data_IF_317662307024
#
_entry.id   IF_317662307024
#
_cell.length_a   1.000
_cell.length_b   1.000
_cell.length_c   1.000
_cell.angle_alpha   90.00
_cell.angle_beta   90.00
_cell.angle_gamma   90.00
#
_symmetry.space_group_name_H-M   'P 1'
#
loop_
_entity.id
_entity.type
_entity.pdbx_description
1 polymer ?
#
# COMPACT_ATOMS: atom_id res chain seq x y z
N UNK A 1 7.59 -14.25 13.73
CA UNK A 1 7.18 -13.73 14.80
C UNK A 1 7.52 -14.43 15.81
N UNK A 2 8.02 -13.88 17.20
CA UNK A 2 8.67 -15.05 18.23
C UNK A 2 8.17 -16.28 18.17
N UNK A 3 6.84 -16.43 17.64
CA UNK A 3 6.64 -17.78 17.67
C UNK A 3 6.33 -18.55 16.75
N UNK A 4 6.39 -17.79 15.80
CA UNK A 4 6.94 -18.69 13.95
C UNK A 4 8.87 -18.93 13.91
N UNK A 5 9.13 -17.96 14.48
CA UNK A 5 10.87 -17.93 15.17
C UNK A 5 10.87 -19.08 15.58
N UNK A 6 10.27 -19.57 16.97
CA UNK A 6 10.49 -20.36 18.19
C UNK A 6 9.92 -22.09 17.09
N UNK A 7 8.88 -22.08 16.48
CA UNK A 7 8.50 -23.20 15.44
C UNK A 7 9.35 -23.43 14.47
N UNK A 8 10.20 -22.85 14.01
CA UNK A 8 11.17 -22.94 12.77
C UNK A 8 12.54 -23.67 13.81
N UNK A 9 12.76 -22.80 14.51
CA UNK A 9 13.62 -23.48 15.11
C UNK A 9 13.60 -25.12 15.63
N UNK A 10 12.63 -25.21 16.16
CA UNK A 10 12.14 -26.82 16.72
C UNK A 10 11.47 -27.64 15.42
N UNK A 11 11.59 -27.43 13.82
CA UNK A 11 11.55 -28.05 13.03
C UNK A 11 13.02 -28.08 12.46
N UNK A 12 13.54 -26.87 12.38
CA UNK A 12 15.25 -27.37 12.36
C UNK A 12 15.67 -28.16 13.31
N UNK A 13 15.39 -28.27 14.23
CA UNK A 13 16.37 -29.01 15.34
C UNK A 13 15.56 -30.91 15.28
N UNK A 14 14.21 -30.71 14.49
CA UNK A 14 14.28 -32.30 14.24
C UNK A 14 14.85 -32.63 13.01
N UNK A 15 15.30 -31.77 12.19
CA UNK A 15 16.17 -31.52 11.10
C UNK A 15 17.52 -32.19 11.14
N UNK A 16 17.97 -31.25 12.23
CA UNK A 16 19.60 -31.58 12.93
C UNK A 16 19.40 -33.13 13.68
N UNK A 17 18.53 -33.26 14.32
CA UNK A 17 18.39 -34.60 15.06
C UNK A 17 18.34 -35.99 13.86
N UNK A 18 18.40 -35.66 12.54
CA UNK A 18 18.22 -36.61 11.62
C UNK A 18 16.98 -36.84 11.11
N UNK A 19 16.04 -36.09 10.94
CA UNK A 19 14.74 -36.45 10.98
C UNK A 19 14.70 -36.00 9.54
N UNK A 20 14.28 -37.51 8.21
CA UNK A 20 14.34 -36.68 6.93
C UNK A 20 13.03 -37.23 6.26
N UNK A 21 12.25 -38.20 7.43
CA UNK A 21 10.57 -37.60 7.28
C UNK A 21 10.13 -35.98 7.08
N UNK A 22 9.64 -35.59 5.99
CA UNK A 22 9.31 -34.35 6.00
C UNK A 22 7.89 -33.87 6.71
N UNK A 23 6.79 -35.51 6.53
CA UNK A 23 5.63 -35.37 7.80
C UNK A 23 5.77 -35.30 9.04
N UNK A 24 7.29 -35.99 9.77
CA UNK A 24 7.14 -36.06 10.69
C UNK A 24 8.45 -34.87 11.70
N UNK A 25 9.15 -34.05 10.47
CA UNK A 25 9.29 -32.72 11.02
C UNK A 25 8.05 -31.52 10.80
N UNK A 26 8.10 -31.30 12.48
CA UNK A 26 6.52 -30.49 13.06
C UNK A 26 7.42 -29.33 14.23
N UNK A 27 6.84 -28.38 14.28
CA UNK A 27 6.62 -27.63 15.74
C UNK A 27 5.93 -27.40 16.54
N UNK A 28 5.84 -26.24 16.89
CA UNK A 28 4.77 -25.87 18.52
C UNK A 28 3.40 -25.48 17.24
N UNK A 29 3.24 -24.63 16.09
CA UNK A 29 2.27 -24.37 15.16
C UNK A 29 2.30 -25.23 13.95
N UNK A 30 2.48 -27.05 14.03
CA UNK A 30 2.18 -27.77 13.27
C UNK A 30 3.32 -28.23 12.66
N UNK A 31 3.58 -28.94 11.66
CA UNK A 31 4.09 -29.98 10.41
C UNK A 31 4.83 -28.46 9.22
N UNK A 32 6.03 -29.18 8.74
CA UNK A 32 6.69 -27.96 8.16
C UNK A 32 5.76 -28.25 7.01
N UNK A 33 6.01 -27.02 6.58
CA UNK A 33 4.63 -26.61 5.00
C UNK A 33 5.63 -25.78 3.88
N UNK A 34 6.82 -25.69 4.30
CA UNK A 34 7.90 -24.69 3.22
C UNK A 34 8.34 -26.30 2.70
N UNK A 35 9.47 -25.79 1.24
CA UNK A 35 10.50 -26.64 0.70
C UNK A 35 11.64 -27.27 1.78
N UNK A 36 12.59 -27.94 1.69
CA UNK A 36 13.72 -28.06 1.79
C UNK A 36 14.58 -27.16 2.27
N UNK A 37 14.73 -25.89 1.35
CA UNK A 37 15.55 -24.85 0.91
C UNK A 37 15.07 -24.06 2.82
N UNK A 38 14.10 -24.18 3.27
CA UNK A 38 13.87 -23.74 4.25
C UNK A 38 14.59 -23.83 5.82
N UNK A 39 14.70 -25.13 5.36
CA UNK A 39 15.70 -25.94 6.67
C UNK A 39 17.08 -25.92 6.37
N UNK A 40 17.53 -25.99 5.34
CA UNK A 40 19.18 -25.31 5.11
C UNK A 40 19.52 -23.92 5.45
N UNK A 41 18.48 -23.24 5.56
CA UNK A 41 18.67 -21.40 5.35
C UNK A 41 18.79 -21.58 6.87
N UNK A 42 17.47 -21.85 7.41
CA UNK A 42 16.91 -21.89 9.03
C UNK A 42 18.08 -22.36 10.14
N UNK A 43 18.60 -23.78 9.36
CA UNK A 43 19.61 -24.14 9.90
C UNK A 43 21.39 -23.35 10.43
N UNK A 44 21.50 -22.59 9.30
CA UNK A 44 22.14 -21.31 9.24
C UNK A 44 22.16 -20.55 10.28
N UNK A 45 20.95 -19.98 10.29
CA UNK A 45 20.10 -19.01 11.28
C UNK A 45 20.24 -19.37 12.71
N UNK A 46 19.81 -20.47 13.05
CA UNK A 46 20.02 -21.52 13.92
C UNK A 46 21.40 -21.09 15.00
N UNK A 47 22.24 -21.89 14.05
CA UNK A 47 24.01 -21.30 14.82
C UNK A 47 23.83 -19.50 14.89
N UNK A 48 23.78 -19.28 13.95
CA UNK A 48 23.92 -17.68 13.91
C UNK A 48 23.52 -16.78 15.08
N UNK A 49 22.52 -17.50 15.35
CA UNK A 49 21.54 -17.11 16.78
C UNK A 49 21.66 -17.50 18.04
N UNK A 50 22.79 -18.05 18.65
CA UNK A 50 23.07 -18.88 19.32
C UNK A 50 21.64 -19.78 19.78
N UNK A 51 21.46 -20.97 18.58
CA UNK A 51 20.78 -21.90 18.61
C UNK A 51 19.60 -21.35 18.45
N UNK A 52 18.66 -20.57 17.74
CA UNK A 52 17.68 -19.84 18.09
C UNK A 52 17.44 -18.69 19.48
N UNK A 53 18.09 -18.95 20.44
CA UNK A 53 17.58 -18.02 21.68
C UNK A 53 18.02 -16.71 21.35
N UNK A 54 18.27 -16.30 20.61
CA UNK A 54 18.63 -14.88 20.04
C UNK A 54 17.96 -14.13 19.09
N UNK A 55 16.78 -14.03 19.75
CA UNK A 55 15.87 -13.58 18.49
C UNK A 55 16.21 -12.20 18.02
N UNK A 56 16.65 -10.87 19.23
CA UNK A 56 16.96 -10.13 17.87
C UNK A 56 17.92 -9.77 17.23
N UNK A 57 19.01 -10.86 17.79
CA UNK A 57 20.03 -11.01 16.61
C UNK A 57 19.57 -11.50 15.23
N UNK A 58 18.51 -12.64 15.10
CA UNK A 58 18.12 -12.86 14.41
C UNK A 58 17.31 -12.20 13.02
N UNK A 59 16.27 -10.42 13.67
CA UNK A 59 15.83 -9.40 13.48
C UNK A 59 16.80 -8.26 12.86
N UNK A 60 18.21 -8.39 13.54
CA UNK A 60 19.62 -7.73 12.94
C UNK A 60 19.80 -8.40 11.47
N UNK A 61 19.41 -9.61 11.77
CA UNK A 61 20.32 -10.20 10.72
C UNK A 61 19.61 -10.20 9.14
N UNK A 62 18.11 -10.42 9.56
CA UNK A 62 17.05 -10.30 8.43
C UNK A 62 17.20 -8.38 7.85
N UNK A 63 17.17 -7.49 8.99
CA UNK A 63 17.03 -6.37 8.87
C UNK A 63 18.67 -6.37 7.90
N UNK A 64 19.63 -6.77 8.16
CA UNK A 64 21.01 -6.10 7.62
C UNK A 64 20.56 -7.09 5.96
N UNK A 65 20.90 -8.42 5.86
CA UNK A 65 20.04 -8.66 4.15
C UNK A 65 19.25 -7.99 3.80
N UNK A 66 18.52 -7.36 4.00
CA UNK A 66 17.71 -6.56 3.51
C UNK A 66 18.26 -5.49 2.85
N UNK A 67 18.65 -4.60 4.34
CA UNK A 67 19.75 -3.48 3.34
C UNK A 67 21.28 -3.64 2.58
N UNK A 68 21.26 -4.64 2.09
CA UNK A 68 22.49 -5.69 1.29
C UNK A 68 21.76 -5.61 0.04
N UNK A 69 20.30 -6.02 0.01
CA UNK A 69 19.65 -6.05 -0.93
C UNK A 69 19.40 -4.81 -1.56
N UNK A 70 18.78 -4.18 -0.49
CA UNK A 70 18.84 -2.51 -0.89
C UNK A 70 19.81 -2.05 -1.39
N UNK A 71 21.11 -2.15 -0.72
CA UNK A 71 22.56 -1.25 -1.45
C UNK A 71 22.56 -2.52 -3.13
N UNK A 72 22.40 -3.42 -3.06
CA UNK A 72 22.07 -4.21 -4.24
C UNK A 72 21.85 -3.61 -5.22
N UNK A 73 20.52 -3.47 -5.26
CA UNK A 73 19.57 -2.68 -5.73
C UNK A 73 19.77 -1.23 -6.35
N UNK A 74 20.22 -0.60 -5.20
CA UNK A 74 20.70 0.45 -5.28
C UNK A 74 21.83 0.89 -5.80
N UNK A 75 23.35 -0.35 -6.42
CA UNK A 75 24.18 -0.36 -7.28
C UNK A 75 23.78 -0.70 -8.51
N UNK A 76 23.19 -1.72 -8.92
CA UNK A 76 22.77 -2.13 -9.89
C UNK A 76 21.51 -0.84 -10.75
N UNK A 77 21.22 -0.16 -9.87
CA UNK A 77 19.91 0.53 -10.75
C UNK A 77 20.33 2.43 -10.69
N UNK A 78 21.43 2.63 -9.69
CA UNK A 78 22.03 4.21 -9.77
C UNK A 78 22.41 4.50 -11.50
N UNK A 79 22.63 3.55 -12.47
CA UNK A 79 23.22 4.20 -13.49
C UNK A 79 21.89 3.94 -14.41
N UNK A 80 20.86 3.91 -14.18
CA UNK A 80 19.33 4.08 -15.08
C UNK A 80 18.75 5.47 -15.15
N UNK A 81 19.14 6.11 -16.16
CA UNK A 81 18.74 7.43 -16.16
C UNK A 81 17.04 8.00 -16.47
N UNK A 82 16.01 7.45 -15.91
CA UNK A 82 14.62 7.46 -16.00
C UNK A 82 13.94 7.96 -15.14
N UNK A 83 14.38 9.55 -15.13
CA UNK A 83 14.03 10.44 -14.20
C UNK A 83 12.72 11.45 -14.51
N UNK A 84 11.81 10.38 -15.09
CA UNK A 84 10.36 11.06 -15.87
C UNK A 84 9.85 12.18 -15.20
N UNK A 85 9.38 11.64 -13.58
CA UNK A 85 8.70 12.62 -12.55
C UNK A 85 9.32 13.47 -11.41
N UNK A 86 10.67 12.94 -11.39
CA UNK A 86 11.34 14.20 -10.19
C UNK A 86 11.59 15.16 -10.43
N UNK A 87 12.16 15.42 -12.13
CA UNK A 87 11.99 16.87 -12.81
C UNK A 87 11.15 17.84 -12.62
N UNK A 88 9.99 16.72 -12.89
CA UNK A 88 8.46 17.30 -13.15
C UNK A 88 8.35 18.32 -11.56
N UNK A 89 8.71 17.14 -10.40
CA UNK A 89 8.06 17.21 -9.65
C UNK A 89 8.96 18.52 -9.02
N UNK A 90 10.48 18.75 -9.41
CA UNK A 90 10.94 19.84 -9.01
C UNK A 90 10.84 21.69 -9.27
N UNK A 91 10.37 20.98 -10.91
CA UNK A 91 9.94 22.07 -11.65
C UNK A 91 8.72 22.78 -10.65
N UNK A 92 7.53 22.31 -10.87
CA UNK A 92 6.38 22.58 -10.04
C UNK A 92 6.64 23.04 -8.77
N UNK A 93 7.53 22.70 -7.56
CA UNK A 93 7.64 23.39 -6.69
C UNK A 93 8.49 24.99 -7.16
N UNK A 94 9.15 24.60 -7.63
CA UNK A 94 10.20 26.28 -8.79
C UNK A 94 9.12 26.97 -9.16
N UNK A 95 7.99 26.62 -9.79
CA UNK A 95 6.95 27.24 -10.14
C UNK A 95 6.43 28.26 -8.56
N UNK A 96 5.97 27.36 -7.48
CA UNK A 96 5.54 27.63 -6.58
C UNK A 96 6.27 28.73 -5.76
N UNK A 97 7.82 28.17 -5.54
CA UNK A 97 8.87 29.00 -5.16
C UNK A 97 9.12 30.15 -5.25
N UNK A 98 8.48 30.58 -7.11
CA UNK A 98 8.82 31.73 -7.70
C UNK A 98 7.13 32.50 -7.35
N UNK A 99 6.22 31.79 -6.14
CA UNK A 99 5.06 32.74 -5.96
C UNK A 99 3.80 32.71 -6.39
N UNK A 100 4.02 31.49 -7.70
CA UNK A 100 2.95 30.86 -8.13
C UNK A 100 1.90 30.37 -7.65
N UNK A 101 0.55 30.75 -7.14
CA UNK A 101 -0.42 30.26 -6.68
C UNK A 101 -1.33 29.97 -7.54
N UNK A 102 -1.63 29.91 -8.37
CA UNK A 102 -2.94 29.17 -9.45
C UNK A 102 -2.35 28.07 -9.98
N UNK A 103 -2.96 27.23 -9.29
CA UNK A 103 -2.81 25.81 -9.76
C UNK A 103 -2.78 25.49 -11.32
N UNK A 104 -3.56 26.27 -12.13
CA UNK A 104 -3.82 26.28 -13.37
C UNK A 104 -2.00 26.51 -14.18
N UNK A 105 -1.36 27.18 -13.49
CA UNK A 105 0.06 27.76 -14.08
C UNK A 105 1.27 26.36 -13.68
N UNK A 106 1.07 26.16 -11.99
CA UNK A 106 1.70 25.07 -11.90
C UNK A 106 1.68 23.87 -12.53
N UNK A 107 3.08 23.77 -13.67
CA UNK A 107 3.28 22.87 -14.65
C UNK A 107 5.08 22.37 -14.70
N UNK A 108 5.33 21.10 -14.81
CA UNK A 108 6.61 20.46 -15.36
C UNK A 108 6.07 19.89 -16.84
N UNK A 109 7.47 19.54 -16.97
CA UNK A 109 7.75 18.48 -18.81
C UNK A 109 6.99 17.36 -18.96
N UNK A 110 6.02 16.76 -17.68
CA UNK A 110 5.09 16.13 -17.77
C UNK A 110 4.03 16.35 -17.91
N UNK A 111 3.70 17.36 -17.39
CA UNK A 111 1.95 18.06 -17.35
C UNK A 111 1.74 18.80 -16.07
N UNK A 112 0.63 19.05 -15.77
CA UNK A 112 0.43 20.05 -14.78
C UNK A 112 0.41 19.26 -13.69
N UNK A 113 0.25 19.87 -12.29
CA UNK A 113 0.22 19.34 -10.87
C UNK A 113 -1.44 18.89 -10.50
N UNK A 114 -1.04 17.68 -10.05
CA UNK A 114 -2.54 17.51 -9.21
C UNK A 114 -2.57 16.33 -8.66
N UNK A 115 -1.81 17.23 -7.60
CA UNK A 115 -1.43 16.69 -6.52
C UNK A 115 -2.03 17.74 -5.68
N UNK A 116 -2.72 17.24 -4.18
CA UNK A 116 -2.68 18.53 -3.43
C UNK A 116 -1.44 19.33 -2.61
N UNK A 117 -2.24 20.29 -1.66
CA UNK A 117 -0.73 21.19 -1.54
C UNK A 117 0.01 20.44 -0.26
N UNK A 118 0.18 19.50 -0.03
CA UNK A 118 1.32 18.76 0.89
C UNK A 118 2.40 17.82 0.22
N UNK A 119 2.07 18.01 -1.49
CA UNK A 119 2.78 17.57 -2.37
C UNK A 119 4.23 18.78 -2.30
N UNK A 120 3.36 20.16 -2.98
CA UNK A 120 4.18 21.15 -2.91
C UNK A 120 5.09 21.21 -1.82
N UNK A 121 4.96 21.18 -0.93
CA UNK A 121 5.59 21.88 1.03
C UNK A 121 6.64 20.35 1.03
N UNK A 122 6.06 19.34 0.74
CA UNK A 122 7.25 18.33 1.17
C UNK A 122 8.56 18.24 -0.17
N UNK A 123 7.68 18.51 -1.02
CA UNK A 123 8.86 18.60 -2.33
C UNK A 123 9.71 19.97 -2.46
N UNK A 124 9.09 21.32 -1.54
CA UNK A 124 9.87 22.28 -1.48
C UNK A 124 10.99 21.50 -0.08
N UNK A 125 10.58 20.78 0.46
CA UNK A 125 12.13 20.37 1.74
C UNK A 125 12.87 19.42 0.59
N UNK A 126 12.31 18.62 -0.18
CA UNK A 126 13.40 17.95 -1.10
C UNK A 126 13.92 18.72 -1.66
N UNK A 127 13.33 19.89 -2.44
CA UNK A 127 14.21 20.94 -3.04
C UNK A 127 15.47 20.85 -2.65
N UNK A 128 15.67 21.50 -1.33
CA UNK A 128 16.67 22.45 -0.58
C UNK A 128 17.88 21.59 -0.42
N UNK A 129 17.10 20.02 0.24
CA UNK A 129 17.68 18.61 0.80
C UNK A 129 18.87 18.58 -0.47
N UNK A 130 17.94 18.50 -1.70
CA UNK A 130 19.02 18.25 -2.80
C UNK A 130 19.29 18.89 -3.82
N UNK A 131 20.05 20.08 -2.98
CA UNK A 131 20.77 21.18 -4.02
C UNK A 131 19.78 21.63 -4.70
N UNK A 132 18.63 21.84 -4.58
CA UNK A 132 17.89 22.22 -5.51
C UNK A 132 17.20 21.71 -6.68
N UNK A 133 17.21 20.13 -6.88
CA UNK A 133 16.59 19.03 -7.24
C UNK A 133 17.90 18.30 -8.11
N UNK A 134 19.06 18.58 -7.93
CA UNK A 134 20.37 18.20 -8.82
C UNK A 134 20.45 17.05 -8.36
N UNK A 135 21.17 17.03 -6.90
CA UNK A 135 22.07 16.07 -6.66
C UNK A 135 20.67 14.91 -5.97
N UNK A 136 20.76 14.25 -7.66
CA UNK A 136 20.09 13.23 -7.29
C UNK A 136 20.35 11.64 -6.43
N UNK A 137 21.32 11.98 -6.41
CA UNK A 137 22.21 10.67 -5.58
C UNK A 137 21.83 10.65 -4.32
N UNK A 138 21.48 12.25 -3.36
CA UNK A 138 20.92 12.34 -2.21
C UNK A 138 19.29 11.96 -2.01
N UNK A 139 18.97 12.61 -3.11
CA UNK A 139 17.36 11.86 -3.03
C UNK A 139 17.07 11.00 -3.57
N UNK A 140 17.48 9.82 -4.20
CA UNK A 140 17.88 8.19 -4.14
C UNK A 140 17.99 7.95 -2.80
N UNK A 141 18.91 8.76 -1.89
CA UNK A 141 18.95 7.88 -0.48
C UNK A 141 18.09 8.11 0.60
N UNK A 142 17.12 9.53 0.37
CA UNK A 142 16.04 10.01 1.09
C UNK A 142 14.95 9.23 0.73
N UNK A 143 15.13 8.70 -0.67
CA UNK A 143 13.70 7.58 -1.18
C UNK A 143 13.91 6.09 -0.39
N UNK A 144 15.14 5.60 -0.51
CA UNK A 144 15.55 4.86 0.04
C UNK A 144 15.60 4.32 1.61
N UNK A 145 15.34 5.59 2.15
CA UNK A 145 15.10 5.71 3.20
C UNK A 145 13.56 5.61 3.40
N UNK A 146 12.95 6.65 2.98
CA UNK A 146 11.09 6.21 2.76
C UNK A 146 10.94 4.70 2.44
N UNK A 147 11.37 4.15 2.05
CA UNK A 147 11.17 2.86 1.32
C UNK A 147 11.50 1.92 2.99
N UNK A 148 12.47 2.04 3.17
CA UNK A 148 12.75 1.51 4.72
C UNK A 148 11.87 1.38 5.88
N UNK A 149 11.30 2.76 6.06
CA UNK A 149 10.02 3.19 7.03
C UNK A 149 8.98 2.84 6.24
N UNK A 150 8.64 2.56 5.37
CA UNK A 150 6.99 2.06 4.82
C UNK A 150 7.23 0.80 5.22
N UNK A 151 8.72 -0.25 5.09
CA UNK A 151 8.42 -1.89 5.24
C UNK A 151 8.86 -1.26 6.58
N UNK A 152 9.29 -0.82 7.63
CA UNK A 152 9.21 -0.80 8.92
C UNK A 152 7.76 -0.95 9.36
N UNK A 153 6.99 0.00 8.72
CA UNK A 153 5.13 0.64 8.93
C UNK A 153 4.35 -1.05 8.55
N UNK A 154 5.22 -1.34 7.53
CA UNK A 154 4.13 -2.34 6.88
C UNK A 154 4.54 -4.08 8.52
N UNK A 155 5.61 -3.86 8.25
CA UNK A 155 6.17 -5.11 9.06
C UNK A 155 5.54 -5.00 10.53
N UNK A 156 5.65 -3.82 11.26
CA UNK A 156 4.61 -3.99 12.43
C UNK A 156 3.40 -3.86 12.20
N UNK A 157 2.34 -3.41 11.00
CA UNK A 157 1.57 -3.80 10.96
C UNK A 157 1.23 -5.46 10.98
N UNK A 158 1.64 -5.77 10.54
CA UNK A 158 1.79 -7.61 9.99
C UNK A 158 1.89 -8.29 11.21
N UNK A 159 3.18 -7.67 12.47
CA UNK A 159 3.57 -8.40 12.87
C UNK A 159 2.04 -8.05 14.32
N UNK A 160 1.23 -7.50 14.40
CA UNK A 160 0.00 -7.06 15.21
C UNK A 160 -1.27 -7.51 14.53
N UNK A 161 -1.25 -7.97 13.59
CA UNK A 161 -2.08 -8.91 12.95
C UNK A 161 -2.17 -10.00 14.09
N UNK A 162 -3.69 -10.32 14.07
CA UNK A 162 -3.94 -11.90 15.14
C UNK A 162 -3.72 -12.67 14.07
N UNK A 163 -4.32 -12.74 12.68
CA UNK A 163 -4.06 -13.99 11.66
C UNK A 163 -2.60 -13.91 11.68
N UNK A 164 -1.70 -14.67 12.12
CA UNK A 164 -0.40 -14.70 11.76
C UNK A 164 -0.11 -15.42 9.64
N UNK A 165 0.67 -14.25 9.21
CA UNK A 165 1.16 -14.81 8.06
C UNK A 165 2.09 -15.28 8.34
N UNK A 166 2.81 -16.02 7.06
CA UNK A 166 4.43 -16.88 6.85
C UNK A 166 4.90 -15.95 6.49
N UNK A 167 5.95 -16.12 7.18
CA UNK A 167 7.79 -15.69 6.72
C UNK A 167 7.72 -15.23 5.57
N UNK A 168 7.55 -16.11 4.62
CA UNK A 168 7.85 -16.24 3.16
C UNK A 168 7.16 -14.89 2.55
N UNK A 169 5.98 -14.36 3.14
CA UNK A 169 5.23 -13.39 2.86
C UNK A 169 5.94 -11.86 2.99
N UNK A 170 6.77 -12.16 3.88
CA UNK A 170 7.81 -10.84 4.25
C UNK A 170 9.17 -11.01 2.68
N UNK A 171 10.01 -12.09 2.68
CA UNK A 171 10.27 -12.30 1.53
C UNK A 171 9.86 -11.49 0.34
N UNK A 172 8.73 -12.26 -0.46
CA UNK A 172 7.82 -11.51 -1.50
C UNK A 172 7.81 -10.30 -1.14
N UNK A 173 7.34 -9.67 -0.08
CA UNK A 173 7.05 -7.92 -0.30
C UNK A 173 8.90 -7.62 -0.24
N UNK A 174 9.49 -7.94 0.23
CA UNK A 174 10.76 -7.22 0.62
C UNK A 174 12.10 -7.42 -0.73
N UNK A 175 11.88 -8.30 -1.54
CA UNK A 175 12.73 -9.02 -2.08
C UNK A 175 12.33 -9.54 -3.88
N UNK A 176 11.22 -9.37 -3.81
CA UNK A 176 10.89 -10.47 -5.29
C UNK A 176 9.82 -8.89 -6.18
N UNK A 177 9.97 -7.73 -6.24
CA UNK A 177 8.89 -6.75 -7.01
C UNK A 177 10.19 -5.88 -7.33
N UNK A 178 11.03 -5.77 -8.83
CA UNK A 178 11.76 -5.36 -9.30
C UNK A 178 11.17 -3.78 -9.35
N UNK A 179 9.74 -3.99 -9.92
CA UNK A 179 8.81 -2.67 -10.31
C UNK A 179 8.75 -1.81 -8.55
N UNK A 180 8.37 -2.71 -7.63
CA UNK A 180 8.32 -1.36 -6.19
C UNK A 180 9.69 -0.83 -6.16
N UNK A 181 10.71 -1.59 -6.08
CA UNK A 181 12.08 -0.66 -5.71
C UNK A 181 12.56 -0.14 -6.58
N UNK A 182 12.10 -0.04 -8.04
CA UNK A 182 12.45 0.90 -9.01
C UNK A 182 11.50 2.17 -8.34
N UNK A 183 9.93 1.79 -8.56
CA UNK A 183 9.31 2.91 -7.75
C UNK A 183 9.79 4.23 -6.70
N UNK A 184 10.29 3.50 -5.59
CA UNK A 184 11.22 4.03 -4.86
C UNK A 184 12.48 4.57 -5.24
N UNK A 185 13.17 4.12 -5.73
CA UNK A 185 15.12 4.43 -5.56
C UNK A 185 15.32 4.92 -7.13
N UNK A 186 14.17 4.44 -8.40
CA UNK A 186 14.93 4.90 -9.34
C UNK A 186 13.73 6.01 -9.78
N UNK A 187 12.80 5.98 -9.38
CA UNK A 187 12.03 6.96 -10.37
C UNK A 187 11.55 8.05 -9.10
N UNK A 188 11.68 7.84 -7.97
CA UNK A 188 11.05 8.63 -7.16
C UNK A 188 9.65 9.60 -6.97
N UNK A 189 8.55 8.56 -7.33
CA UNK A 189 7.08 8.53 -7.46
C UNK A 189 7.12 9.57 -6.23
N UNK A 190 6.31 10.47 -5.68
CA UNK A 190 5.35 11.26 -4.85
C UNK A 190 4.27 10.08 -4.37
N UNK A 191 4.30 9.23 -5.10
CA UNK A 191 3.39 7.80 -4.44
C UNK A 191 3.74 7.23 -3.15
N UNK A 192 5.14 7.14 -3.30
CA UNK A 192 5.89 6.25 -2.16
C UNK A 192 5.86 7.02 -0.80
N UNK A 193 5.64 8.32 -0.73
CA UNK A 193 5.75 9.28 0.25
C UNK A 193 4.58 9.00 0.67
N UNK A 194 2.98 9.53 -0.39
CA UNK A 194 1.80 8.98 0.34
C UNK A 194 1.61 7.54 0.73
N UNK A 195 1.80 6.69 0.35
CA UNK A 195 1.78 5.67 1.31
C UNK A 195 2.56 5.13 2.79
N UNK A 196 3.98 5.86 1.92
CA UNK A 196 4.47 5.68 3.49
C UNK A 196 3.67 6.02 4.89
N UNK A 197 3.30 7.29 4.85
CA UNK A 197 2.10 8.54 5.85
C UNK A 197 0.86 7.68 5.83
N UNK A 198 0.43 6.79 4.78
CA UNK A 198 -0.47 6.01 4.94
C UNK A 198 0.10 4.94 6.00
N UNK A 199 0.69 4.01 5.69
CA UNK A 199 1.18 2.95 6.69
C UNK A 199 1.31 3.61 8.48
N UNK A 200 1.88 4.43 8.31
CA UNK A 200 1.87 5.07 9.56
C UNK A 200 0.64 5.68 10.00
N UNK A 201 -0.20 5.80 9.35
CA UNK A 201 -1.52 5.97 9.70
C UNK A 201 -2.19 4.68 9.93
N UNK A 202 -2.12 3.66 9.38
CA UNK A 202 -2.99 2.33 9.77
C UNK A 202 -2.06 2.06 10.87
N UNK A 203 -1.12 2.17 11.38
CA UNK A 203 -0.42 1.34 12.53
C UNK A 203 -0.78 2.42 13.62
N UNK A 204 -1.33 4.04 13.33
CA UNK A 204 -2.15 4.21 14.93
C UNK A 204 -3.46 3.80 15.07
N UNK A 205 -4.54 3.43 13.80
CA UNK A 205 -5.78 3.11 13.84
C UNK A 205 -5.31 1.46 14.63
N UNK A 206 -4.48 0.58 13.72
CA UNK A 206 -4.32 -0.49 14.94
C UNK A 206 -4.09 -0.43 16.20
N UNK A 207 -3.64 0.55 16.57
CA UNK A 207 -3.11 1.25 18.45
C UNK A 207 -4.42 1.70 18.56
N UNK A 208 -5.73 1.85 18.10
CA UNK A 208 -6.77 2.26 18.89
C UNK A 208 -6.72 4.04 18.79
N UNK A 209 -5.22 4.44 18.02
CA UNK A 209 -5.25 6.08 17.99
C UNK A 209 -5.79 6.58 17.14
N UNK A 210 -6.86 6.99 16.89
CA UNK A 210 -8.11 6.77 16.00
C UNK A 210 -7.12 8.42 15.28
N UNK A 211 -7.75 9.37 16.63
CA UNK A 211 -7.25 11.26 15.78
C UNK A 211 -5.35 11.09 15.56
N UNK A 212 -4.80 10.06 15.60
CA UNK A 212 -3.27 10.55 15.36
C UNK A 212 -2.98 9.90 14.25
N UNK A 213 -4.00 8.57 14.16
CA UNK A 213 -3.83 8.26 12.75
C UNK A 213 -4.77 9.13 11.62
N UNK A 214 -5.94 9.65 11.46
CA UNK A 214 -6.79 10.61 11.24
C UNK A 214 -6.00 11.59 10.74
N UNK A 215 -4.50 12.11 11.78
CA UNK A 215 -3.96 13.50 11.18
C UNK A 215 -2.94 12.81 10.14
N UNK A 216 -2.11 11.48 10.51
CA UNK A 216 -1.73 11.01 9.26
C UNK A 216 -2.01 10.12 8.10
N UNK A 217 -3.36 10.14 7.79
CA UNK A 217 -4.27 9.86 6.76
C UNK A 217 -4.47 10.96 6.17
N UNK A 218 -4.86 12.14 6.62
CA UNK A 218 -5.18 13.52 6.07
C UNK A 218 -3.76 14.13 5.34
N UNK A 219 -2.66 14.34 6.17
CA UNK A 219 -1.43 14.78 5.62
C UNK A 219 -1.25 13.58 4.26
N UNK A 220 -1.14 12.38 4.53
CA UNK A 220 -1.39 11.42 2.78
C UNK A 220 -1.95 11.73 1.93
N UNK A 221 -3.16 12.00 2.44
CA UNK A 221 -3.88 12.74 1.06
C UNK A 221 -3.91 14.00 0.87
N UNK A 222 -3.21 14.81 1.45
CA UNK A 222 -2.41 16.18 0.63
C UNK A 222 -1.73 16.03 0.24
N UNK A 223 -0.51 14.98 -0.13
CA UNK A 223 0.02 14.55 -0.64
C UNK A 223 -0.19 13.46 -2.02
N UNK A 224 -0.91 12.75 -2.23
CA UNK A 224 -1.78 11.93 -3.22
C UNK A 224 -3.00 11.27 -2.89
N UNK A 225 -3.74 11.54 -4.07
CA UNK A 225 -5.29 11.76 -3.46
C UNK A 225 -5.83 9.85 -3.37
N UNK A 226 -4.80 8.62 -4.37
CA UNK A 226 -5.21 7.85 -3.95
C UNK A 226 -5.67 7.23 -2.63
N UNK A 227 -5.10 7.56 -1.96
CA UNK A 227 -5.34 7.42 0.04
C UNK A 227 -7.01 7.68 -0.17
N UNK A 228 -7.79 8.36 -0.95
CA UNK A 228 -8.72 8.25 -0.63
C UNK A 228 -9.81 7.22 -1.12
N UNK A 229 -9.03 6.36 -1.67
CA UNK A 229 -9.56 4.59 -1.89
C UNK A 229 -9.87 4.07 -0.44
N UNK A 230 -8.79 4.72 0.91
CA UNK A 230 -9.45 3.49 1.82
C UNK A 230 -10.45 4.83 2.61
N UNK A 231 -11.12 6.09 2.41
CA UNK A 231 -11.94 6.78 2.84
C UNK A 231 -13.34 6.20 3.47
N UNK A 232 -14.25 5.18 2.75
CA UNK A 232 -15.31 4.70 3.16
C UNK A 232 -15.13 3.88 4.17
N UNK A 233 -14.09 3.18 3.96
CA UNK A 233 -13.45 1.86 4.90
C UNK A 233 -13.07 2.44 6.49
N UNK A 234 -11.99 3.83 6.13
CA UNK A 234 -12.30 4.65 7.49
C UNK A 234 -13.77 5.33 8.14
N UNK A 235 -14.37 5.80 7.11
CA UNK A 235 -15.65 6.29 7.35
C UNK A 235 -16.17 4.80 8.07
N UNK A 236 -16.32 3.86 7.92
CA UNK A 236 -17.22 2.64 8.50
C UNK A 236 -16.81 2.44 9.93
N UNK A 237 -15.44 2.47 10.00
CA UNK A 237 -14.46 2.33 10.85
C UNK A 237 -14.65 2.87 12.25
N UNK A 238 -14.58 4.36 11.98
CA UNK A 238 -14.80 5.47 12.65
C UNK A 238 -16.12 5.79 13.14
N UNK A 239 -16.86 4.85 12.30
CA UNK A 239 -18.97 4.99 13.06
C UNK A 239 -18.87 3.81 14.13
N UNK A 240 -17.77 2.31 13.46
CA UNK A 240 -18.02 2.01 14.61
C UNK A 240 -17.55 1.66 15.44
N UNK A 241 -16.03 1.98 15.93
CA UNK A 241 -15.62 1.91 17.11
C UNK A 241 -15.34 3.35 18.05
N UNK A 242 -15.94 4.68 17.72
CA UNK A 242 -15.94 5.54 18.34
C UNK A 242 -17.35 5.81 18.24
N UNK A 243 -17.65 6.73 19.64
CA UNK A 243 -18.81 7.67 19.83
C UNK A 243 -19.08 8.58 18.47
N UNK A 244 -20.35 9.07 17.92
CA UNK A 244 -20.37 10.38 17.21
C UNK A 244 -19.47 11.16 16.94
N UNK A 245 -19.80 11.64 18.68
CA UNK A 245 -18.77 12.72 18.86
C UNK A 245 -16.76 12.58 18.33
N UNK A 246 -16.48 11.24 18.30
CA UNK A 246 -15.40 10.80 18.02
C UNK A 246 -15.16 10.47 16.61
N UNK A 247 -16.04 10.44 16.25
CA UNK A 247 -16.39 10.36 14.75
C UNK A 247 -15.93 11.98 14.26
N UNK A 248 -16.74 12.98 14.36
CA UNK A 248 -16.75 14.39 14.44
C UNK A 248 -15.50 14.75 14.35
N UNK A 249 -14.80 14.79 15.68
CA UNK A 249 -13.64 15.02 15.85
C UNK A 249 -12.47 14.36 15.00
N UNK A 250 -12.54 13.43 14.64
CA UNK A 250 -11.51 12.40 13.99
C UNK A 250 -11.53 13.11 12.20
N UNK A 251 -13.03 13.19 11.61
CA UNK A 251 -13.30 13.67 10.34
C UNK A 251 -12.84 15.54 10.13
N UNK A 252 -13.32 16.21 11.39
CA UNK A 252 -12.66 17.70 11.28
C UNK A 252 -11.39 17.73 11.52
N UNK A 253 -10.30 16.71 12.08
CA UNK A 253 -9.59 17.18 12.13
C UNK A 253 -8.79 16.66 10.51
N UNK A 254 -9.54 15.97 9.77
CA UNK A 254 -8.96 15.71 7.98
C UNK A 254 -9.31 16.78 7.76
N UNK A 255 -10.25 17.50 7.68
CA UNK A 255 -10.67 18.60 7.09
C UNK A 255 -9.99 19.54 7.45
N UNK A 256 -9.70 20.15 8.87
CA UNK A 256 -8.49 20.93 9.24
C UNK A 256 -7.47 20.97 8.49
N UNK A 257 -6.81 19.87 8.18
CA UNK A 257 -5.42 19.42 7.72
C UNK A 257 -5.65 20.02 6.38
N UNK A 258 -6.14 20.10 5.64
CA UNK A 258 -6.75 19.97 3.87
C UNK A 258 -6.95 21.57 3.83
N UNK A 259 -7.96 22.08 4.73
CA UNK A 259 -8.13 23.16 5.09
C UNK A 259 -6.26 24.57 4.95
N UNK A 260 -5.61 23.60 6.00
CA UNK A 260 -4.69 24.72 6.49
C UNK A 260 -3.70 24.29 5.73
N UNK A 261 -3.39 23.32 5.35
CA UNK A 261 -2.42 22.99 4.02
C UNK A 261 -3.00 23.97 2.71
N UNK A 262 -4.11 23.62 1.67
CA UNK A 262 -4.64 24.44 1.18
C UNK A 262 -4.81 25.89 0.80
N UNK A 263 -4.93 26.53 2.28
CA UNK A 263 -4.90 28.04 2.94
C UNK A 263 -4.61 28.53 1.19
N UNK A 264 -3.27 28.72 1.70
CA UNK A 264 -3.05 29.98 0.40
C UNK A 264 -3.65 30.21 -1.28
N UNK A 265 -3.81 28.81 -1.19
CA UNK A 265 -4.54 28.76 -2.86
C UNK A 265 -6.00 28.50 -2.60
N UNK A 266 -6.46 28.40 -1.56
CA UNK A 266 -8.13 28.60 -1.14
C UNK A 266 -8.13 30.18 -0.70
N UNK A 267 -7.47 30.63 -0.64
CA UNK A 267 -7.67 32.38 -0.47
C UNK A 267 -7.84 33.50 -1.80
N UNK A 268 -6.33 32.25 -2.52
CA UNK A 268 -5.79 33.55 -3.94
C UNK A 268 -6.74 32.32 -5.03
N UNK A 269 -6.87 31.58 -5.16
CA UNK A 269 -7.43 30.42 -6.03
C UNK A 269 -8.09 29.53 -6.34
N UNK A 270 -9.47 29.46 -4.92
CA UNK A 270 -10.01 28.36 -4.96
C UNK A 270 -10.79 27.42 -6.11
N UNK A 271 -11.20 28.12 -6.91
CA UNK A 271 -11.72 27.40 -8.15
C UNK A 271 -10.43 26.31 -8.83
N UNK A 272 -9.42 26.76 -9.23
CA UNK A 272 -8.16 26.21 -9.86
C UNK A 272 -7.64 25.06 -8.60
N UNK A 273 -7.43 25.37 -7.64
CA UNK A 273 -7.10 24.98 -6.67
C UNK A 273 -8.29 23.31 -6.32
N UNK A 274 -9.41 23.41 -6.29
CA UNK A 274 -10.50 22.27 -5.85
C UNK A 274 -10.04 21.46 -6.83
N UNK A 275 -10.32 21.85 -8.26
CA UNK A 275 -10.14 21.34 -9.25
C UNK A 275 -9.73 20.56 -9.80
N UNK A 276 -8.05 21.03 -9.54
CA UNK A 276 -6.75 20.40 -10.23
C UNK A 276 -5.92 19.45 -9.32
N UNK A 277 -6.24 20.30 -7.65
CA UNK A 277 -5.30 19.29 -6.81
C UNK A 277 -5.95 17.72 -6.85
N UNK A 278 -7.01 17.01 -7.00
CA UNK A 278 -7.33 15.93 -6.91
C UNK A 278 -7.86 15.42 -8.09
N UNK A 279 -8.80 16.36 -9.17
CA UNK A 279 -8.47 15.82 -10.27
C UNK A 279 -9.41 14.80 -10.69
N UNK A 280 -10.66 14.41 -10.48
CA UNK A 280 -11.27 13.51 -10.48
C UNK A 280 -11.47 13.23 -12.37
N UNK A 281 -11.74 14.61 -12.71
CA UNK A 281 -12.05 14.46 -14.25
C UNK A 281 -10.61 13.67 -15.06
N UNK A 282 -9.22 13.33 -14.68
CA UNK A 282 -8.30 13.54 -15.20
C UNK A 282 -8.32 12.10 -16.41
N UNK A 283 -8.34 11.84 -17.60
CA UNK A 283 -7.95 11.05 -18.66
C UNK A 283 -6.66 10.73 -18.84
N UNK A 284 -6.34 9.48 -18.46
CA UNK A 284 -5.02 9.27 -18.47
C UNK A 284 -4.76 8.08 -20.07
N UNK A 285 -3.75 8.65 -20.59
CA UNK A 285 -3.37 8.24 -22.12
C UNK A 285 -3.93 6.16 -21.96
N UNK A 286 -4.71 5.43 -23.06
CA UNK A 286 -5.07 4.23 -22.62
C UNK A 286 -3.59 3.37 -23.53
N UNK A 287 -2.46 3.86 -23.55
CA UNK A 287 -1.49 3.29 -24.19
C UNK A 287 -0.46 2.94 -22.57
N UNK A 288 -0.85 4.06 -21.64
CA UNK A 288 -0.03 3.56 -20.52
C UNK A 288 -0.75 2.83 -19.37
N UNK A 289 -2.27 2.39 -19.78
CA UNK A 289 -2.89 1.62 -18.66
C UNK A 289 -2.92 -0.12 -19.04
N UNK A 290 -2.10 -0.23 -17.16
CA UNK A 290 -1.82 -1.55 -16.85
C UNK A 290 -3.10 -2.63 -17.27
N UNK A 291 -4.16 -1.95 -16.86
CA UNK A 291 -5.45 -2.36 -16.95
C UNK A 291 -6.77 -1.70 -17.80
N UNK A 292 -7.43 -2.85 -18.65
CA UNK A 292 -8.17 -2.59 -19.15
C UNK A 292 -7.77 -2.47 -21.02
N UNK A 293 -6.55 -3.21 -21.19
CA UNK A 293 -5.89 -2.61 -22.17
C UNK A 293 -6.89 -3.53 -23.45
N UNK A 294 -6.93 -4.69 -22.87
CA UNK A 294 -7.96 -5.07 -23.93
C UNK A 294 -9.41 -4.27 -24.41
N UNK A 295 -9.70 -3.39 -23.72
CA UNK A 295 -10.65 -2.25 -24.40
C UNK A 295 -10.63 -1.37 -25.67
N UNK A 296 -11.32 -1.41 -26.30
CA UNK A 296 -11.01 -0.38 -27.40
C UNK A 296 -10.33 1.47 -26.27
N UNK A 297 -9.79 2.21 -27.64
CA UNK A 297 -9.25 3.42 -26.65
C UNK A 297 -10.30 4.34 -26.63
N UNK A 298 -11.15 4.06 -27.63
CA UNK A 298 -12.47 4.95 -27.53
C UNK A 298 -13.95 4.59 -26.29
N UNK A 299 -13.67 3.67 -26.08
CA UNK A 299 -14.36 3.00 -24.77
C UNK A 299 -13.63 2.98 -23.79
N UNK A 300 -12.88 3.43 -23.52
CA UNK A 300 -11.39 3.51 -22.08
C UNK A 300 -11.76 5.12 -21.83
N UNK A 301 -11.50 6.19 -23.15
CA UNK A 301 -11.68 7.47 -22.91
C UNK A 301 -13.39 7.73 -22.41
N UNK A 302 -14.14 7.19 -22.73
CA UNK A 302 -15.92 7.60 -22.89
C UNK A 302 -16.15 7.59 -20.99
N UNK A 303 -16.89 8.58 -20.95
CA UNK A 303 -17.47 9.01 -19.85
C UNK A 303 -18.78 8.38 -19.55
N UNK A 304 -19.16 7.20 -20.38
CA UNK A 304 -20.32 5.89 -19.75
C UNK A 304 -19.21 4.98 -19.15
N UNK A 305 -18.03 4.80 -19.77
CA UNK A 305 -17.68 4.05 -19.24
C UNK A 305 -17.14 3.99 -17.61
N UNK A 306 -16.53 5.37 -17.73
CA UNK A 306 -15.97 5.99 -16.23
C UNK A 306 -16.86 5.84 -15.16
N UNK A 307 -18.46 6.31 -15.84
CA UNK A 307 -19.53 6.77 -14.70
C UNK A 307 -20.10 5.29 -14.10
N UNK A 308 -19.95 3.97 -15.33
CA UNK A 308 -20.01 2.60 -15.24
C UNK A 308 -19.11 2.06 -14.13
N UNK A 309 -18.22 1.95 -14.17
CA UNK A 309 -17.37 1.76 -13.59
C UNK A 309 -16.78 2.33 -12.24
N UNK A 310 -17.38 3.69 -11.94
CA UNK A 310 -17.59 4.58 -10.56
C UNK A 310 -18.84 3.24 -9.82
N UNK A 311 -20.14 3.52 -10.68
CA UNK A 311 -21.08 2.83 -10.15
C UNK A 311 -21.09 1.14 -9.62
N UNK A 312 -19.84 0.61 -10.44
CA UNK A 312 -19.92 -0.74 -9.93
C UNK A 312 -18.99 -0.90 -8.92
N UNK A 313 -17.82 -0.23 -8.99
CA UNK A 313 -17.46 0.33 -7.58
C UNK A 313 -18.03 0.85 -6.26
N UNK A 314 -19.20 1.65 -6.30
CA UNK A 314 -19.29 1.81 -4.76
C UNK A 314 -20.64 0.60 -4.76
N UNK A 315 -21.37 -0.06 -5.94
CA UNK A 315 -22.24 -1.18 -5.50
C UNK A 315 -21.64 -2.30 -4.47
N UNK A 316 -20.49 -2.88 -5.16
CA UNK A 316 -19.38 -4.14 -4.81
C UNK A 316 -19.01 -3.47 -3.35
N UNK A 317 -18.50 -1.89 -3.06
CA UNK A 317 -18.07 -1.54 -1.51
C UNK A 317 -19.38 -1.49 -1.10
N UNK A 318 -20.41 -1.51 -0.79
CA UNK A 318 -21.57 -1.68 -0.20
C UNK A 318 -21.90 -3.01 -0.05
N UNK A 319 -22.33 -3.38 -1.16
CA UNK A 319 -22.57 -5.09 -0.84
C UNK A 319 -21.34 -5.89 0.57
N UNK A 320 -19.80 -5.69 0.11
CA UNK A 320 -18.98 -5.95 1.29
C UNK A 320 -19.35 -5.61 2.47
N UNK A 321 -19.47 -3.80 2.72
CA UNK A 321 -19.61 -3.20 4.07
C UNK A 321 -20.75 -3.96 4.66
N UNK A 322 -22.00 -3.91 3.68
CA UNK A 322 -23.31 -4.76 4.21
C UNK A 322 -23.39 -6.44 4.94
N UNK A 323 -22.00 -6.78 3.85
CA UNK A 323 -21.77 -8.58 3.80
C UNK A 323 -21.33 -8.97 5.68
N UNK A 324 -20.37 -7.81 5.83
CA UNK A 324 -19.75 -7.93 6.99
C UNK A 324 -19.94 -7.33 8.04
N UNK A 325 -20.79 -5.92 8.01
CA UNK A 325 -21.67 -5.51 9.00
C UNK A 325 -22.78 -5.52 9.42
N UNK A 326 -23.22 -7.06 8.81
CA UNK A 326 -24.55 -7.22 8.68
C UNK A 326 -25.57 -6.68 9.68
N UNK A 327 -24.85 -6.29 10.86
CA UNK A 327 -25.96 -5.33 11.56
C UNK A 327 -25.92 -3.86 11.31
N UNK A 328 -26.25 -3.93 9.52
CA UNK A 328 -26.30 -2.20 9.47
C UNK A 328 -28.13 -2.16 9.87
N UNK A 329 -29.06 -2.49 10.78
CA UNK A 329 -29.91 -2.61 11.49
C UNK A 329 -30.21 -1.38 12.90
N UNK A 330 -29.05 -0.72 13.03
CA UNK A 330 -28.84 0.21 13.96
C UNK A 330 -28.42 1.47 13.72
N UNK A 331 -28.68 2.02 12.39
CA UNK A 331 -28.47 3.35 11.79
C UNK A 331 -29.70 4.29 12.53
N UNK A 332 -30.91 3.39 13.39
CA UNK A 332 -31.46 4.37 13.89
C UNK A 332 -31.30 4.05 15.86
N UNK A 333 -31.33 5.83 16.10
CA UNK A 333 -30.56 5.85 17.76
C UNK A 333 -31.50 5.04 18.02
N UNK A 334 -30.36 4.81 19.48
CA UNK A 334 -30.90 4.31 20.78
C UNK A 334 -30.50 2.90 21.33
N UNK A 335 -30.02 2.12 20.52
CA UNK A 335 -29.30 0.57 21.28
C UNK A 335 -28.09 0.44 21.19
N UNK A 336 -28.08 0.94 22.40
CA UNK A 336 -27.12 0.49 23.36
C UNK A 336 -25.64 -0.08 22.62
N UNK A 337 -24.89 1.07 22.91
CA UNK A 337 -23.35 1.55 22.50
C UNK A 337 -22.66 0.67 23.60
N UNK A 338 -21.98 -0.67 23.47
CA UNK A 338 -21.23 -1.40 23.59
C UNK A 338 -19.82 -1.13 22.38
N UNK A 339 -18.98 -0.56 23.05
CA UNK A 339 -18.00 -0.59 21.89
C UNK A 339 -17.88 -1.91 21.57
N UNK A 340 -18.01 -2.15 20.44
CA UNK A 340 -17.42 -3.57 19.58
C UNK A 340 -16.11 -3.42 19.66
N UNK A 341 -14.92 -4.13 20.29
CA UNK A 341 -13.97 -4.14 20.08
C UNK A 341 -13.59 -5.16 19.03
N UNK A 342 -12.84 -4.08 17.90
CA UNK A 342 -13.12 -4.33 16.51
C UNK A 342 -11.78 -4.96 16.86
N UNK A 343 -11.10 -6.35 16.03
CA UNK A 343 -9.62 -6.90 15.98
C UNK A 343 -9.30 -6.39 14.88
N UNK A 344 -8.05 -6.60 15.24
CA UNK A 344 -6.56 -5.85 13.80
C UNK A 344 -7.18 -6.04 12.77
N UNK A 345 -7.17 -7.76 12.31
CA UNK A 345 -7.71 -8.65 11.56
C UNK A 345 -9.26 -7.33 10.66
N UNK A 346 -9.93 -7.11 11.55
CA UNK A 346 -11.23 -6.84 10.99
C UNK A 346 -10.73 -5.11 10.69
N UNK A 347 -10.26 -4.15 10.96
CA UNK A 347 -9.67 -3.22 11.04
C UNK A 347 -9.01 -3.15 9.47
N UNK A 348 -7.66 -4.12 9.19
CA UNK A 348 -7.25 -4.15 8.32
C UNK A 348 -7.62 -4.73 6.92
N UNK A 349 -9.07 -5.82 7.14
CA UNK A 349 -9.56 -6.04 6.30
C UNK A 349 -10.29 -4.93 5.43
N UNK A 350 -10.65 -4.31 6.27
CA UNK A 350 -11.74 -2.94 6.16
C UNK A 350 -11.20 -2.32 5.45
N UNK A 351 -9.99 -1.73 5.29
CA UNK A 351 -9.13 -1.08 4.89
C UNK A 351 -8.77 -1.74 3.35
N UNK A 352 -7.92 -2.43 3.60
CA UNK A 352 -7.24 -3.15 2.56
C UNK A 352 -8.36 -3.39 1.35
N UNK A 353 -9.15 -4.27 1.78
CA UNK A 353 -10.74 -4.35 0.52
C UNK A 353 -11.01 -3.41 0.09
N UNK A 354 -11.49 -2.09 0.72
CA UNK A 354 -12.15 -1.03 0.15
C UNK A 354 -10.58 -0.68 -1.09
N UNK A 355 -9.55 -0.26 -0.53
CA UNK A 355 -8.59 -0.13 -1.52
C UNK A 355 -8.34 -1.03 -2.46
N UNK A 356 -8.48 -2.27 -2.43
CA UNK A 356 -8.22 -3.06 -3.36
C UNK A 356 -9.37 -2.88 -4.58
N UNK A 357 -10.88 -2.76 -4.10
CA UNK A 357 -12.23 -2.55 -4.59
C UNK A 357 -11.89 -1.20 -5.44
N UNK A 358 -11.48 -0.12 -5.10
CA UNK A 358 -10.73 0.80 -5.88
C UNK A 358 -10.07 0.20 -7.14
N UNK A 359 -8.27 -0.36 -6.55
CA UNK A 359 -8.00 -0.04 -7.58
C UNK A 359 -8.44 -1.50 -9.07
N UNK A 360 -9.68 -2.33 -8.46
CA UNK A 360 -10.25 -3.19 -9.19
C UNK A 360 -10.76 -2.70 -10.35
N UNK A 361 -11.72 -1.59 -9.82
CA UNK A 361 -12.71 -0.96 -11.05
C UNK A 361 -11.92 0.36 -11.14
N UNK A 362 -10.42 0.65 -10.87
CA UNK A 362 -9.86 2.11 -11.29
C UNK A 362 -9.91 2.08 -12.94
N UNK A 363 -10.15 3.40 -13.42
CA UNK A 363 -10.22 3.29 -15.31
C UNK A 363 -8.89 2.86 -15.80
N UNK A 364 -8.25 3.88 -14.58
CA UNK A 364 -6.62 3.88 -15.60
C UNK A 364 -5.71 3.25 -14.50
N UNK A 365 -4.91 2.44 -14.46
CA UNK A 365 -3.48 2.46 -13.65
C UNK A 365 -2.38 1.99 -14.30
N UNK A 366 -1.64 3.60 -14.11
CA UNK A 366 -0.20 3.33 -14.57
C UNK A 366 0.79 2.59 -13.60
N UNK A 367 1.94 2.27 -14.26
CA UNK A 367 2.78 1.49 -13.49
C UNK A 367 3.48 1.88 -12.47
N UNK A 368 3.58 2.82 -11.46
CA UNK A 368 3.85 3.51 -10.27
C UNK A 368 2.53 2.88 -9.60
N UNK A 369 0.93 3.04 -9.84
CA UNK A 369 -0.26 2.96 -8.59
C UNK A 369 0.15 1.57 -8.24
N UNK A 370 1.30 0.54 -8.84
CA UNK A 370 1.15 -0.95 -8.12
C UNK A 370 1.60 -0.72 -6.33
N UNK A 371 1.90 0.52 -6.42
CA UNK A 371 2.68 0.25 -4.75
C UNK A 371 1.22 1.32 -4.16
N UNK A 372 0.71 1.25 -4.37
CA UNK A 372 -0.52 1.50 -3.93
C UNK A 372 -1.84 0.62 -3.17
N UNK A 373 -1.56 -1.06 -3.53
CA UNK A 373 -1.94 -2.20 -2.92
C UNK A 373 -1.16 -3.25 -2.90
N UNK A 374 0.46 -3.13 -3.19
CA UNK A 374 1.20 -3.87 -3.22
C UNK A 374 1.64 -5.12 -1.72
N UNK A 375 1.84 -4.25 -1.20
CA UNK A 375 1.98 -4.55 0.36
C UNK A 375 0.75 -5.19 1.21
N UNK A 376 -0.69 -4.92 0.57
CA UNK A 376 -1.72 -5.27 1.28
C UNK A 376 -2.07 -6.78 0.03
N UNK A 377 -1.52 -6.93 -0.37
CA UNK A 377 -1.70 -8.14 -1.56
C UNK A 377 -1.56 -9.66 -0.15
N UNK A 378 -0.20 -9.57 -0.13
CA UNK A 378 -0.13 -11.15 0.87
C UNK A 378 -1.73 -10.80 2.33
N UNK A 379 -1.65 -10.17 2.76
CA UNK A 379 -2.62 -9.75 4.07
C UNK A 379 -4.17 -10.37 3.06
N UNK A 380 -4.63 -9.61 1.96
CA UNK A 380 -5.88 -10.14 1.12
C UNK A 380 -5.82 -11.06 0.79
N UNK A 381 -4.85 -12.05 0.71
CA UNK A 381 -4.60 -13.34 -0.11
C UNK A 381 -4.85 -14.34 0.93
N UNK A 382 -3.95 -14.21 2.12
CA UNK A 382 -4.38 -14.80 3.56
C UNK A 382 -5.18 -14.97 4.18
N UNK A 383 -5.91 -13.48 3.84
CA UNK A 383 -7.55 -13.98 4.23
C UNK A 383 -8.68 -14.64 3.89
N UNK A 384 -8.09 -15.63 2.40
CA UNK A 384 -8.86 -16.25 1.61
C UNK A 384 -8.15 -17.57 2.14
N UNK A 385 -9.11 -18.43 2.09
CA UNK A 385 -9.11 -20.28 1.91
C UNK A 385 -8.49 -20.93 0.54
N UNK A 386 -8.17 -19.98 -0.26
CA UNK A 386 -7.60 -20.78 -1.12
C UNK A 386 -6.00 -21.43 -0.51
N UNK A 387 -5.47 -22.36 -1.45
CA UNK A 387 -3.95 -22.86 -1.08
C UNK A 387 -2.99 -21.97 -1.01
N UNK A 388 -2.12 -22.19 -0.08
CA UNK A 388 -0.82 -21.43 -0.23
C UNK A 388 -0.16 -21.32 -1.84
N UNK A 389 0.20 -22.68 -2.60
CA UNK A 389 0.07 -22.80 -3.66
C UNK A 389 -0.98 -21.83 -4.85
N UNK A 390 -2.09 -21.86 -4.67
CA UNK A 390 -2.52 -20.70 -5.58
C UNK A 390 -2.76 -19.32 -5.23
N UNK A 391 -2.23 -19.25 -3.83
CA UNK A 391 -2.08 -17.62 -3.31
C UNK A 391 -0.92 -17.18 -3.94
N UNK A 392 0.55 -17.77 -3.94
CA UNK A 392 1.72 -17.89 -4.15
C UNK A 392 1.68 -17.64 -6.18
N UNK A 393 0.58 -18.11 -6.42
CA UNK A 393 0.57 -18.29 -8.28
C UNK A 393 -0.23 -17.15 -8.42
N UNK A 394 -1.18 -16.44 -7.71
CA UNK A 394 -1.91 -15.03 -7.66
C UNK A 394 -1.03 -13.98 -7.18
N UNK A 395 0.03 -13.95 -6.52
CA UNK A 395 0.84 -12.74 -6.48
C UNK A 395 1.91 -12.71 -7.79
N UNK A 396 2.32 -13.93 -8.10
CA UNK A 396 3.47 -14.21 -9.13
C UNK A 396 2.49 -13.44 -10.93
N UNK A 397 1.53 -14.08 -10.78
CA UNK A 397 0.34 -13.51 -11.85
C UNK A 397 0.34 -12.20 -11.79
N UNK A 398 0.18 -11.50 -10.73
CA UNK A 398 0.16 -9.44 -10.46
C UNK A 398 1.18 -9.75 -11.09
N UNK A 399 2.41 -9.80 -10.67
CA UNK A 399 3.88 -9.23 -10.68
C UNK A 399 4.16 -9.48 -12.06
N UNK A 400 3.72 -10.47 -12.72
CA UNK A 400 4.14 -10.52 -14.04
C UNK A 400 2.91 -9.76 -14.98
N UNK A 401 1.82 -9.71 -15.01
CA UNK A 401 1.04 -8.36 -15.24
C UNK A 401 1.42 -6.70 -15.10
N UNK A 402 2.39 -6.37 -13.77
CA UNK A 402 2.66 -5.54 -13.93
C UNK A 402 3.77 -5.12 -14.50
N UNK A 403 4.90 -5.98 -14.38
CA UNK A 403 5.64 -5.95 -14.90
C UNK A 403 6.48 -5.95 -16.60
N UNK A 404 4.86 -6.75 -17.46
CA UNK A 404 4.50 -6.61 -18.50
C UNK A 404 4.91 -4.91 -19.16
N UNK A 405 5.85 -4.70 -20.32
CA UNK A 405 5.70 -3.70 -20.49
C UNK A 405 6.17 -3.73 -22.23
N UNK A 406 5.37 -2.38 -22.78
CA UNK A 406 4.04 -1.93 -22.65
C UNK A 406 2.98 -3.13 -22.08
N UNK A 407 1.99 -2.67 -21.74
CA UNK A 407 0.94 -3.92 -21.63
C UNK A 407 0.43 -4.56 -22.63
N UNK A 408 -0.03 -6.18 -22.51
CA UNK A 408 -0.61 -5.91 -23.39
C UNK A 408 -2.27 -6.86 -22.88
N UNK A 409 -3.25 -7.21 -24.47
CA UNK A 409 -4.65 -7.40 -24.14
C UNK A 409 -5.29 -8.37 -22.91
N UNK A 410 -3.79 -9.31 -23.14
CA UNK A 410 -3.68 -10.76 -22.33
C UNK A 410 -3.04 -10.12 -20.92
N UNK A 411 -2.15 -9.63 -20.76
CA UNK A 411 -1.55 -9.00 -19.34
C UNK A 411 -2.45 -8.57 -18.80
N UNK A 412 -3.17 -7.41 -19.36
CA UNK A 412 -4.17 -6.51 -18.63
C UNK A 412 -5.76 -7.66 -18.46
N UNK A 413 -6.27 -8.59 -19.38
CA UNK A 413 -7.03 -9.54 -18.86
C UNK A 413 -6.70 -10.51 -18.00
N UNK A 414 -5.41 -11.07 -17.83
CA UNK A 414 -4.93 -11.97 -16.83
C UNK A 414 -5.27 -11.01 -15.21
N UNK A 415 -4.58 -9.43 -15.37
CA UNK A 415 -4.95 -8.67 -14.12
C UNK A 415 -6.13 -8.76 -13.91
N UNK A 416 -7.55 -8.62 -14.60
CA UNK A 416 -8.65 -8.82 -14.25
C UNK A 416 -9.11 -9.87 -13.22
N UNK A 417 -8.89 -11.40 -14.14
CA UNK A 417 -9.27 -12.23 -13.84
C UNK A 417 -8.64 -12.54 -12.34
N UNK A 418 -7.71 -12.31 -12.36
CA UNK A 418 -6.26 -12.15 -10.91
C UNK A 418 -7.04 -11.24 -9.73
N UNK A 419 -7.62 -10.35 -10.04
CA UNK A 419 -8.71 -9.36 -9.12
C UNK A 419 -9.96 -9.83 -8.73
N UNK A 420 -10.67 -10.53 -9.83
CA UNK A 420 -11.64 -11.07 -9.87
C UNK A 420 -11.43 -12.50 -8.66
N UNK A 421 -10.65 -13.12 -8.89
CA UNK A 421 -10.38 -14.51 -8.07
C UNK A 421 -10.34 -13.85 -6.81
N UNK A 422 -9.56 -12.74 -6.42
CA UNK A 422 -8.85 -12.05 -5.02
C UNK A 422 -10.86 -11.79 -4.54
N UNK A 423 -11.21 -10.82 -4.87
CA UNK A 423 -12.36 -10.44 -4.66
C UNK A 423 -13.56 -11.60 -4.42
N UNK A 424 -13.50 -12.79 -4.92
CA UNK A 424 -14.50 -13.95 -4.94
C UNK A 424 -14.13 -14.36 -3.48
N UNK A 425 -12.76 -14.71 -3.53
CA UNK A 425 -12.02 -14.86 -2.15
C UNK A 425 -12.36 -14.31 -0.87
N UNK A 426 -11.85 -12.86 -1.12
CA UNK A 426 -12.17 -12.18 0.12
C UNK A 426 -13.93 -12.14 0.73
N UNK A 427 -15.00 -12.16 -0.67
CA UNK A 427 -16.48 -12.39 -0.12
C UNK A 427 -16.69 -13.98 0.20
N UNK A 428 -15.91 -14.45 0.10
CA UNK A 428 -16.27 -16.04 0.55
C UNK A 428 -15.93 -16.03 2.03
N UNK A 429 -14.69 -15.44 2.47
CA UNK A 429 -14.23 -15.72 3.85
C UNK A 429 -14.41 -14.73 4.49
N UNK A 430 -15.14 -13.36 4.37
CA UNK A 430 -15.80 -12.56 4.79
C UNK A 430 -16.14 -12.97 6.01
N UNK A 431 -15.45 -12.88 7.37
CA UNK A 431 -16.05 -13.05 9.00
C UNK A 431 -17.31 -12.37 9.12
N UNK A 432 -18.32 -13.12 9.22
CA UNK A 432 -19.06 -12.41 9.56
C UNK A 432 -19.29 -11.88 11.40
#
# INVERSE_FOLDING_TARGET
>A
TEIDWSTYVQQVQCFLNGTLDYNAIKGDTGPIVYPAGHLYIYTILYYLTNRGTNILCAQYIFAFIYLITLLAVFRVYHKMDSKIDWSTYVQQVQCFLNGTLDYNAIKGDTGPIVYPAGHLYIYTILYYLTNRGTNILCAQYIFAFIYLITLLAVFRIYHKMDSKLPPFAFVVMCCTSYRIHSIYILRLFNDTIAMALLYIAINFFIDRKWTVGSVFYSIAVSVKMNVLLFAPALLLLLLETNHIRNTIINLSVCALIQLALGLPFLLSYPKAYILNSFNFGRVFLHKWTVNWRFVTNEVFVSQYFHITLLALHLLILLLFFKKRYFKWHKWLPVVKQTSIALSNDQILLTLFTANFIGIAFSRSLHYQFYVWYFHSLPFLLWTTSYSPKTKLCILGLIELSWNTYPSTQLSSGLLHVVHLIILIGLWKNTPI
#
